data_IF_240891046755
#
_entry.id   IF_240891046755
#
_cell.length_a   1.000
_cell.length_b   1.000
_cell.length_c   1.000
_cell.angle_alpha   90.00
_cell.angle_beta   90.00
_cell.angle_gamma   90.00
#
_symmetry.space_group_name_H-M   'P 1'
#
loop_
_entity.id
_entity.type
_entity.pdbx_description
1 polymer ?
#
# COMPACT_ATOMS: atom_id res chain seq x y z
N UNK A 1 -3.66 -14.57 20.92
CA UNK A 1 -4.52 -15.93 20.20
C UNK A 1 -3.65 -15.70 18.72
N UNK A 2 -2.90 -16.25 17.66
CA UNK A 2 -2.85 -15.83 16.07
C UNK A 2 -3.80 -16.61 15.61
N UNK A 3 -4.58 -15.58 15.12
CA UNK A 3 -5.30 -15.74 13.81
C UNK A 3 -5.19 -15.38 12.32
N UNK A 4 -5.39 -16.66 10.95
CA UNK A 4 -5.95 -16.48 9.70
C UNK A 4 -6.41 -15.28 9.04
N UNK A 5 -6.57 -14.26 8.57
CA UNK A 5 -7.66 -13.58 8.28
C UNK A 5 -9.03 -14.38 7.17
N UNK A 6 -8.45 -15.68 7.29
CA UNK A 6 -9.39 -16.33 6.56
C UNK A 6 -10.81 -16.87 7.68
N UNK A 7 -10.14 -16.88 9.14
CA UNK A 7 -10.64 -17.59 9.74
C UNK A 7 -11.41 -16.45 11.07
N UNK A 8 -11.02 -15.04 10.71
CA UNK A 8 -11.78 -13.93 11.29
C UNK A 8 -13.12 -13.87 11.74
N UNK A 9 -14.03 -14.28 10.67
CA UNK A 9 -15.39 -14.40 10.83
C UNK A 9 -15.77 -15.45 12.11
N UNK A 10 -15.34 -16.56 11.98
CA UNK A 10 -15.26 -17.14 13.34
C UNK A 10 -15.21 -16.62 14.55
N UNK A 11 -14.61 -15.25 14.68
CA UNK A 11 -14.46 -14.92 15.97
C UNK A 11 -15.59 -14.29 16.55
N UNK A 12 -16.05 -14.40 18.06
CA UNK A 12 -16.92 -14.14 18.87
C UNK A 12 -16.18 -12.67 19.43
N UNK A 13 -16.94 -11.61 19.10
CA UNK A 13 -16.58 -10.22 19.63
C UNK A 13 -16.94 -10.03 20.79
N UNK A 14 -17.75 -10.72 21.35
CA UNK A 14 -18.66 -10.46 22.67
C UNK A 14 -17.88 -11.45 23.93
N UNK A 15 -16.62 -12.00 23.16
CA UNK A 15 -15.88 -12.84 24.16
C UNK A 15 -13.54 -11.96 23.89
N UNK A 16 -13.97 -11.14 23.03
CA UNK A 16 -12.95 -10.61 22.57
C UNK A 16 -12.62 -9.41 22.46
N UNK A 17 -12.05 -8.77 23.85
CA UNK A 17 -12.15 -7.31 24.13
C UNK A 17 -11.06 -6.68 23.35
N UNK A 18 -10.16 -6.97 22.73
CA UNK A 18 -8.62 -6.63 22.21
C UNK A 18 -8.43 -7.40 20.77
N UNK A 19 -8.51 -6.97 19.65
CA UNK A 19 -8.05 -7.73 18.25
C UNK A 19 -7.12 -6.51 17.90
N UNK A 20 -5.80 -7.40 17.48
CA UNK A 20 -4.68 -6.52 16.61
C UNK A 20 -5.13 -7.12 15.17
N UNK A 21 -5.19 -6.18 14.33
CA UNK A 21 -4.80 -6.17 12.96
C UNK A 21 -3.68 -5.25 12.00
N UNK A 22 -2.73 -6.04 11.41
CA UNK A 22 -1.56 -5.69 11.19
C UNK A 22 -0.99 -6.55 9.57
N UNK A 23 -0.38 -5.33 9.00
CA UNK A 23 -0.07 -5.58 7.73
C UNK A 23 -0.19 -4.68 6.31
N UNK A 24 0.26 -5.00 5.34
CA UNK A 24 0.68 -3.83 4.13
C UNK A 24 -0.95 -3.66 3.83
N UNK A 25 -1.72 -5.27 4.12
CA UNK A 25 -3.25 -5.03 2.89
C UNK A 25 -4.26 -4.57 3.63
N UNK A 26 -4.18 -3.53 3.19
CA UNK A 26 -4.97 -1.98 3.91
C UNK A 26 -6.44 -2.55 3.85
N UNK A 27 -6.69 -2.57 2.12
CA UNK A 27 -8.01 -2.94 1.50
C UNK A 27 -8.84 -4.20 2.28
N UNK A 28 -7.81 -5.40 2.10
CA UNK A 28 -8.21 -6.82 3.19
C UNK A 28 -8.50 -6.40 4.39
N UNK A 29 -7.31 -6.01 5.56
CA UNK A 29 -8.19 -5.30 6.83
C UNK A 29 -9.29 -4.18 7.12
N UNK A 30 -9.62 -3.67 5.95
CA UNK A 30 -10.64 -2.51 5.73
C UNK A 30 -12.26 -3.67 5.73
N UNK A 31 -12.05 -4.48 4.67
CA UNK A 31 -12.96 -5.07 4.23
C UNK A 31 -12.86 -6.40 5.30
N UNK A 32 -11.95 -7.28 6.03
CA UNK A 32 -12.33 -7.70 6.92
C UNK A 32 -12.77 -6.83 8.59
N UNK A 33 -12.92 -5.70 8.90
CA UNK A 33 -13.31 -4.96 9.70
C UNK A 33 -15.00 -5.04 9.15
N UNK A 34 -14.99 -4.68 7.94
CA UNK A 34 -16.54 -4.04 7.79
C UNK A 34 -17.56 -5.77 7.87
N UNK A 35 -16.66 -6.81 7.36
CA UNK A 35 -17.47 -7.77 7.48
C UNK A 35 -17.76 -8.49 9.20
N UNK A 36 -16.99 -7.88 10.09
CA UNK A 36 -16.46 -8.39 11.51
C UNK A 36 -17.77 -7.96 12.06
N UNK A 37 -17.88 -6.81 11.80
CA UNK A 37 -18.98 -5.72 12.43
C UNK A 37 -20.02 -5.55 12.45
N UNK A 38 -21.13 -6.26 13.87
CA UNK A 38 -22.32 -6.24 13.15
C UNK A 38 -22.91 -4.36 12.78
N UNK A 39 -23.79 -4.19 12.13
CA UNK A 39 -24.38 -3.16 11.55
C UNK A 39 -25.04 -2.30 12.74
N UNK A 40 -25.10 -3.23 13.76
CA UNK A 40 -26.14 -2.82 15.12
C UNK A 40 -25.08 -2.06 15.98
N UNK A 41 -23.98 -2.30 15.61
CA UNK A 41 -22.97 -1.89 16.97
C UNK A 41 -22.72 -0.64 16.59
N UNK A 42 -22.74 -0.03 17.48
CA UNK A 42 -21.91 1.71 17.33
C UNK A 42 -20.13 1.66 17.73
N UNK A 43 -19.84 2.13 16.01
CA UNK A 43 -19.05 2.36 15.36
C UNK A 43 -18.17 3.67 15.81
N UNK A 44 -16.77 3.53 16.55
CA UNK A 44 -15.51 4.82 16.48
C UNK A 44 -14.50 4.69 15.98
N UNK A 45 -14.55 5.54 15.25
CA UNK A 45 -13.06 5.38 14.72
C UNK A 45 -12.06 6.26 15.10
N UNK A 46 -10.92 5.93 15.51
CA UNK A 46 -9.94 7.35 16.23
C UNK A 46 -8.71 6.52 15.17
N UNK A 47 -7.47 8.02 15.17
CA UNK A 47 -6.42 7.78 14.97
C UNK A 47 -5.55 7.55 16.11
N UNK A 48 -4.78 7.06 16.01
CA UNK A 48 -3.75 6.70 17.13
C UNK A 48 -3.37 7.85 17.98
N UNK A 49 -3.28 9.01 16.95
CA UNK A 49 -2.49 10.32 17.42
C UNK A 49 -3.66 11.06 18.31
N UNK A 50 -4.88 11.38 17.84
CA UNK A 50 -5.80 11.46 18.77
C UNK A 50 -6.15 11.20 19.48
N UNK A 51 -6.14 9.95 20.19
CA UNK A 51 -6.35 8.98 21.27
C UNK A 51 -5.23 9.48 21.73
N UNK A 52 -4.06 9.56 21.55
CA UNK A 52 -3.06 9.77 22.57
C UNK A 52 -2.94 10.87 22.72
N UNK A 53 -3.39 11.93 22.24
CA UNK A 53 -3.62 13.14 22.91
C UNK A 53 -5.01 13.31 23.64
N UNK A 54 -5.51 12.66 23.98
CA UNK A 54 -7.01 12.84 24.39
C UNK A 54 -6.99 11.71 25.51
N UNK A 55 -5.82 10.97 25.63
CA UNK A 55 -5.64 9.61 26.33
C UNK A 55 -7.17 9.74 27.21
N UNK A 56 -6.79 10.49 28.26
CA UNK A 56 -8.04 10.39 29.62
C UNK A 56 -9.44 10.34 29.42
N UNK A 57 -9.83 11.29 28.78
CA UNK A 57 -11.33 11.53 28.27
C UNK A 57 -11.72 10.16 27.40
N UNK A 58 -10.87 9.69 26.62
CA UNK A 58 -11.51 7.90 26.00
C UNK A 58 -11.07 7.09 26.80
N UNK A 59 -10.36 6.99 27.89
CA UNK A 59 -10.13 6.03 28.79
C UNK A 59 -11.49 6.35 29.50
N UNK A 60 -11.81 6.95 30.20
CA UNK A 60 -13.31 7.32 31.01
C UNK A 60 -14.16 7.09 30.42
N UNK A 61 -14.24 7.36 29.01
CA UNK A 61 -15.69 7.47 27.91
C UNK A 61 -15.80 5.80 27.84
N UNK A 62 -14.56 4.97 27.87
CA UNK A 62 -14.47 3.82 27.95
C UNK A 62 -14.99 2.87 28.51
N UNK A 63 -14.92 3.31 29.94
CA UNK A 63 -14.60 3.19 31.48
C UNK A 63 -16.15 3.43 31.96
N UNK A 64 -16.84 4.25 31.31
CA UNK A 64 -17.92 4.72 31.35
C UNK A 64 -19.17 3.90 31.34
N UNK A 65 -19.75 3.44 32.20
CA UNK A 65 -21.09 2.11 31.62
C UNK A 65 -22.61 3.08 31.80
N UNK A 66 -23.22 2.90 30.11
CA UNK A 66 -24.31 3.86 30.23
C UNK A 66 -25.18 2.70 30.14
N UNK A 67 -25.90 2.55 31.30
CA UNK A 67 -27.10 1.27 31.27
C UNK A 67 -27.99 0.60 30.26
N UNK A 68 -28.03 2.17 28.92
CA UNK A 68 -28.58 1.54 27.59
C UNK A 68 -27.67 1.76 26.80
N UNK A 69 -26.25 1.47 26.69
CA UNK A 69 -25.30 1.26 25.78
C UNK A 69 -25.66 0.32 25.43
N UNK A 70 -25.48 0.47 23.74
CA UNK A 70 -25.18 -0.54 22.65
C UNK A 70 -23.90 -1.32 22.65
N UNK A 71 -23.44 -2.28 22.25
CA UNK A 71 -22.20 -2.90 22.03
C UNK A 71 -21.10 -2.08 21.47
N UNK A 72 -19.79 -1.37 21.46
CA UNK A 72 -19.20 -0.48 21.25
C UNK A 72 -17.91 -1.15 20.34
N UNK A 73 -17.92 -1.26 19.47
CA UNK A 73 -16.45 -1.25 18.59
C UNK A 73 -15.61 -0.05 18.39
N UNK A 74 -14.45 -0.04 18.57
CA UNK A 74 -13.39 1.07 18.70
C UNK A 74 -12.61 0.90 18.05
N UNK A 75 -12.08 1.23 16.71
CA UNK A 75 -11.05 0.79 15.87
C UNK A 75 -9.96 2.00 16.04
N UNK A 76 -8.97 1.49 16.18
CA UNK A 76 -8.49 2.59 16.41
C UNK A 76 -6.59 2.16 14.96
N UNK A 77 -6.83 3.53 14.40
CA UNK A 77 -6.25 3.31 12.69
C UNK A 77 -4.83 3.68 13.18
N UNK A 78 -3.66 2.92 12.16
CA UNK A 78 -2.26 3.14 12.15
C UNK A 78 -1.42 3.04 13.60
N UNK A 79 -2.13 2.30 14.36
CA UNK A 79 -1.23 1.61 15.77
C UNK A 79 -0.15 1.55 16.03
N UNK A 80 0.49 1.93 16.58
CA UNK A 80 2.27 1.86 16.77
C UNK A 80 2.33 0.73 18.04
N UNK A 81 3.54 0.50 18.66
CA UNK A 81 4.17 0.33 19.91
C UNK A 81 3.45 1.42 20.99
N UNK A 82 3.13 2.33 20.62
CA UNK A 82 2.43 3.39 21.40
C UNK A 82 1.29 2.96 22.72
N UNK A 83 0.62 2.18 21.52
CA UNK A 83 -0.82 1.67 22.21
C UNK A 83 -0.59 0.56 23.59
N UNK A 84 0.65 -0.08 23.66
CA UNK A 84 1.21 -1.12 24.01
C UNK A 84 0.53 -0.92 26.08
N UNK A 85 1.14 0.17 26.36
CA UNK A 85 0.46 0.56 28.36
C UNK A 85 -0.61 0.89 27.76
N UNK A 86 -1.14 1.39 27.26
CA UNK A 86 -3.01 1.78 26.98
C UNK A 86 -3.88 0.27 27.23
N UNK A 87 -3.46 -0.94 26.37
CA UNK A 87 -3.77 -1.61 25.77
C UNK A 87 -3.55 -2.85 27.21
N UNK A 88 -2.59 -2.82 27.84
CA UNK A 88 -2.26 -3.07 29.29
C UNK A 88 -3.21 -2.56 30.32
N UNK A 89 -2.96 -1.31 30.26
CA UNK A 89 -4.15 -0.62 31.58
C UNK A 89 -5.39 -1.44 31.58
N UNK A 90 -5.80 -1.24 29.83
CA UNK A 90 -7.66 -1.49 29.86
C UNK A 90 -7.64 -2.95 30.28
N UNK A 91 -6.66 -3.49 29.56
CA UNK A 91 -6.88 -5.11 30.18
C UNK A 91 -6.77 -5.93 31.52
N UNK A 92 -6.37 -4.78 32.39
CA UNK A 92 -6.36 -4.77 33.64
C UNK A 92 -7.89 -4.66 34.19
N UNK A 93 -8.54 -3.86 33.76
CA UNK A 93 -10.08 -3.05 33.43
C UNK A 93 -11.10 -4.01 33.05
N UNK A 94 -12.09 -4.75 33.62
CA UNK A 94 -12.96 -5.28 33.37
C UNK A 94 -14.32 -4.49 32.30
N UNK A 95 -13.44 -4.92 30.83
CA UNK A 95 -14.18 -4.08 29.76
C UNK A 95 -15.32 -4.89 29.42
N UNK A 96 -16.28 -4.48 29.68
CA UNK A 96 -17.95 -5.55 28.99
C UNK A 96 -18.32 -4.76 27.86
N UNK A 97 -18.60 -5.19 27.28
CA UNK A 97 -19.49 -4.78 25.58
C UNK A 97 -18.56 -3.74 24.93
N UNK A 98 -17.32 -4.12 24.89
CA UNK A 98 -16.70 -3.15 24.21
C UNK A 98 -15.58 -4.24 23.41
N UNK A 99 -15.32 -4.37 22.25
CA UNK A 99 -14.41 -4.40 21.32
C UNK A 99 -13.01 -3.41 20.93
N UNK A 100 -12.34 -3.37 21.05
CA UNK A 100 -10.90 -2.80 20.40
C UNK A 100 -10.52 -3.09 20.07
N UNK A 101 -10.30 -2.35 18.20
CA UNK A 101 -9.46 -3.24 17.14
C UNK A 101 -8.30 -2.39 16.61
N UNK A 102 -7.05 -2.44 16.76
CA UNK A 102 -5.93 -2.00 16.88
C UNK A 102 -5.55 -2.16 15.12
N UNK A 103 -5.75 -0.99 14.13
CA UNK A 103 -5.33 -1.35 13.23
C UNK A 103 -4.19 -0.92 12.85
N UNK A 104 -3.01 -1.30 12.81
CA UNK A 104 -1.40 -1.25 12.36
C UNK A 104 -1.36 -1.35 10.82
N UNK A 105 -0.33 -0.35 10.74
CA UNK A 105 0.87 -0.64 9.79
C UNK A 105 0.88 -2.20 9.79
N UNK A 106 2.65 -1.82 9.18
CA UNK A 106 3.26 -3.24 9.28
C UNK A 106 4.06 -3.39 10.66
N UNK A 107 4.11 -4.33 11.76
CA UNK A 107 5.03 -4.83 12.67
C UNK A 107 5.72 -5.48 12.33
N UNK A 108 7.11 -5.36 12.79
CA UNK A 108 8.39 -5.94 12.51
C UNK A 108 8.12 -7.16 14.13
N UNK A 109 8.77 -8.47 13.47
CA UNK A 109 8.86 -9.70 15.03
C UNK A 109 9.06 -8.84 16.43
N UNK A 110 10.10 -7.87 16.39
CA UNK A 110 10.46 -7.10 17.31
C UNK A 110 9.34 -6.39 18.02
N UNK A 111 8.15 -5.89 17.41
CA UNK A 111 7.69 -4.60 18.01
C UNK A 111 6.98 -5.51 19.30
N UNK A 112 6.47 -4.38 20.30
CA UNK A 112 6.26 -4.94 21.60
C UNK A 112 4.71 -5.48 21.27
N UNK A 113 4.02 -4.58 20.84
CA UNK A 113 2.21 -4.76 20.84
C UNK A 113 2.46 -5.82 20.01
N UNK A 114 3.15 -6.12 18.65
CA UNK A 114 2.66 -7.42 18.48
C UNK A 114 2.56 -8.76 19.26
N UNK A 115 3.91 -8.45 19.82
CA UNK A 115 4.43 -10.03 21.08
C UNK A 115 3.79 -9.98 21.88
N UNK A 116 2.74 -8.58 22.39
CA UNK A 116 2.21 -8.50 23.48
C UNK A 116 1.08 -9.33 22.89
N UNK A 117 -0.02 -9.34 22.40
CA UNK A 117 -1.06 -9.85 21.38
C UNK A 117 -0.85 -11.52 20.86
N UNK A 118 0.29 -11.45 20.50
CA UNK A 118 0.40 -13.30 20.00
C UNK A 118 0.54 -14.06 21.43
N UNK A 119 1.36 -13.59 22.19
CA UNK A 119 1.18 -14.25 23.96
C UNK A 119 0.44 -14.24 24.59
N UNK A 120 -0.89 -13.39 23.85
CA UNK A 120 -2.14 -13.45 25.19
C UNK A 120 -2.96 -13.92 24.90
N UNK A 121 -3.47 -15.13 25.57
CA UNK A 121 -4.83 -16.61 24.91
C UNK A 121 -6.05 -15.55 24.55
N UNK A 122 -6.07 -14.48 25.34
CA UNK A 122 -7.37 -13.92 25.37
C UNK A 122 -8.03 -13.29 23.74
N UNK A 123 -6.90 -12.26 23.51
CA UNK A 123 -6.24 -11.37 22.42
C UNK A 123 -6.39 -12.27 21.19
N UNK A 124 -6.38 -11.25 20.31
CA UNK A 124 -6.14 -11.92 19.03
C UNK A 124 -5.32 -10.74 17.77
N UNK A 125 -4.63 -11.95 17.17
CA UNK A 125 -3.76 -11.36 16.67
C UNK A 125 -3.83 -11.67 15.13
N UNK A 126 -4.18 -10.37 14.12
CA UNK A 126 -4.21 -11.17 12.50
C UNK A 126 -3.57 -10.44 11.61
N UNK A 127 -2.52 -11.18 10.85
CA UNK A 127 -1.86 -11.12 10.33
C UNK A 127 -1.77 -10.44 8.78
N UNK A 128 -1.70 -9.30 7.87
CA UNK A 128 -2.56 -9.12 6.72
C UNK A 128 -1.29 -8.77 5.49
N UNK A 129 -1.38 -10.01 4.69
CA UNK A 129 0.13 -9.74 3.54
C UNK A 129 -0.14 -9.25 2.16
N UNK A 130 0.41 -8.85 1.09
CA UNK A 130 -0.26 -8.79 0.20
C UNK A 130 -0.95 -9.43 -0.88
N UNK A 131 -1.64 -9.09 -1.42
CA UNK A 131 -2.24 -10.12 -2.53
C UNK A 131 -1.24 -10.31 -3.56
N UNK A 132 -1.38 -12.00 -4.09
CA UNK A 132 -0.59 -12.30 -5.03
C UNK A 132 -1.67 -12.03 -6.51
N UNK A 133 -0.75 -12.33 -7.29
CA UNK A 133 -1.76 -11.87 -8.91
C UNK A 133 -2.82 -12.81 -9.01
N UNK A 134 -2.68 -13.92 -8.62
CA UNK A 134 -3.97 -14.92 -8.61
C UNK A 134 -4.96 -15.16 -7.86
N UNK A 135 -4.81 -14.53 -6.28
CA UNK A 135 -5.93 -13.91 -5.60
C UNK A 135 -6.43 -12.75 -6.47
N UNK A 136 -5.76 -11.65 -7.17
CA UNK A 136 -6.67 -10.47 -7.22
C UNK A 136 -7.09 -10.83 -8.99
N UNK A 137 -6.77 -11.68 -9.50
CA UNK A 137 -7.66 -12.46 -10.49
C UNK A 137 -9.09 -12.93 -10.28
N UNK A 138 -8.86 -14.29 -9.06
CA UNK A 138 -10.13 -14.57 -8.45
C UNK A 138 -10.73 -13.84 -7.68
N UNK A 139 -10.68 -12.99 -6.90
CA UNK A 139 -11.37 -11.58 -6.74
C UNK A 139 -12.06 -10.80 -7.79
N UNK A 140 -11.26 -10.69 -8.90
CA UNK A 140 -12.49 -10.01 -10.22
C UNK A 140 -12.81 -10.83 -10.66
N UNK A 141 -12.56 -11.94 -11.39
CA UNK A 141 -13.76 -12.86 -11.97
C UNK A 141 -14.86 -12.42 -11.02
N UNK A 142 -14.82 -13.15 -9.50
CA UNK A 142 -16.17 -13.57 -8.86
C UNK A 142 -17.05 -12.60 -8.18
N UNK A 143 -16.22 -11.27 -7.86
CA UNK A 143 -16.92 -10.22 -8.19
C UNK A 143 -17.47 -9.87 -9.45
N UNK A 144 -17.25 -10.09 -10.63
CA UNK A 144 -17.88 -9.50 -11.58
C UNK A 144 -19.26 -10.96 -12.15
N UNK A 145 -18.30 -11.91 -12.20
CA UNK A 145 -19.53 -12.96 -11.73
C UNK A 145 -20.22 -12.79 -11.39
N UNK A 146 -20.24 -12.25 -9.95
CA UNK A 146 -21.80 -11.99 -8.51
C UNK A 146 -22.54 -10.82 -9.64
N UNK A 147 -22.02 -9.85 -10.51
CA UNK A 147 -22.84 -8.79 -10.67
C UNK A 147 -23.19 -9.22 -12.26
N UNK A 148 -22.99 -10.77 -12.54
CA UNK A 148 -23.15 -11.08 -14.00
C UNK A 148 -23.15 -10.10 -15.23
N UNK A 149 -21.34 -9.54 -15.13
CA UNK A 149 -20.50 -8.70 -15.79
C UNK A 149 -19.54 -9.52 -16.87
N UNK A 150 -20.22 -9.44 -18.11
CA UNK A 150 -19.30 -10.65 -18.79
C UNK A 150 -17.85 -9.68 -19.53
N UNK A 151 -17.30 -9.82 -18.90
CA UNK A 151 -15.55 -9.43 -19.06
C UNK A 151 -14.29 -10.40 -19.57
N UNK A 152 -13.66 -10.27 -20.45
CA UNK A 152 -12.65 -11.00 -20.84
C UNK A 152 -11.45 -10.86 -19.87
N UNK A 153 -10.46 -12.38 -19.81
CA UNK A 153 -9.57 -12.38 -18.81
C UNK A 153 -8.34 -11.88 -19.25
N UNK A 154 -7.90 -11.19 -20.46
CA UNK A 154 -7.30 -10.06 -20.77
C UNK A 154 -7.96 -8.34 -20.33
N UNK A 155 -8.81 -8.07 -20.23
CA UNK A 155 -9.62 -6.80 -19.84
C UNK A 155 -9.21 -7.11 -18.08
N UNK A 156 -10.08 -8.39 -17.26
CA UNK A 156 -8.99 -8.40 -16.36
C UNK A 156 -7.23 -8.22 -15.90
N UNK A 157 -6.74 -8.62 -16.50
CA UNK A 157 -5.44 -8.38 -16.10
C UNK A 157 -4.98 -6.95 -16.34
N UNK A 158 -5.77 -6.08 -17.41
CA UNK A 158 -5.74 -4.84 -17.26
C UNK A 158 -5.77 -4.14 -16.33
N UNK A 159 -7.03 -4.21 -15.79
CA UNK A 159 -7.76 -3.44 -13.87
C UNK A 159 -6.59 -3.99 -13.30
N UNK A 160 -6.16 -5.31 -12.70
CA UNK A 160 -4.98 -5.77 -12.21
C UNK A 160 -3.81 -4.96 -11.68
N UNK A 161 -3.59 -4.95 -13.01
CA UNK A 161 -2.05 -3.91 -13.96
C UNK A 161 -1.89 -2.87 -13.35
N UNK A 162 -3.13 -2.05 -13.63
CA UNK A 162 -3.48 -0.92 -13.00
C UNK A 162 -3.22 -0.68 -11.65
N UNK A 163 -4.15 -1.22 -10.82
CA UNK A 163 -3.98 -1.44 -9.04
C UNK A 163 -2.87 -1.75 -8.55
N UNK A 164 -1.91 -2.15 -9.62
CA UNK A 164 -0.69 -2.13 -8.74
C UNK A 164 -0.86 -3.71 -7.69
N UNK A 165 -1.51 -4.27 -7.41
CA UNK A 165 -1.40 -5.18 -6.20
C UNK A 165 -2.50 -4.70 -5.28
N UNK A 166 -2.92 -3.26 -5.21
CA UNK A 166 -3.61 -2.91 -3.92
C UNK A 166 -5.05 -3.13 -4.44
N UNK A 167 -5.64 -4.02 -3.44
CA UNK A 167 -6.93 -4.37 -3.45
C UNK A 167 -8.18 -3.37 -3.09
N UNK A 168 -7.78 -2.64 -2.59
CA UNK A 168 -8.82 -1.56 -2.40
C UNK A 168 -8.84 -0.51 -3.29
N UNK A 169 -7.80 -0.33 -4.18
CA UNK A 169 -7.73 0.31 -5.58
C UNK A 169 -8.54 -0.52 -6.55
N UNK A 170 -7.97 -1.65 -6.39
CA UNK A 170 -8.80 -2.80 -7.66
C UNK A 170 -10.51 -2.79 -7.47
N UNK A 171 -11.31 -2.75 -6.34
CA UNK A 171 -12.47 -2.75 -5.89
C UNK A 171 -13.24 -1.63 -6.32
N UNK A 172 -12.33 -0.37 -5.94
CA UNK A 172 -12.34 1.01 -7.00
C UNK A 172 -12.50 0.58 -8.41
N UNK A 173 -12.06 0.16 -8.97
CA UNK A 173 -12.23 0.13 -10.38
C UNK A 173 -13.15 -0.81 -10.88
N UNK A 174 -13.37 -2.06 -10.06
CA UNK A 174 -14.44 -3.10 -10.25
C UNK A 174 -16.09 -2.03 -10.15
N UNK A 175 -16.08 -1.59 -9.19
CA UNK A 175 -17.19 -0.90 -8.95
C UNK A 175 -17.55 0.22 -9.78
N UNK A 176 -16.76 1.40 -10.47
CA UNK A 176 -16.81 1.67 -11.48
C UNK A 176 -17.01 1.21 -12.71
N UNK A 177 -17.08 0.02 -13.03
CA UNK A 177 -17.01 -1.14 -14.13
C UNK A 177 -18.33 -1.77 -13.92
N UNK A 178 -19.14 -2.29 -12.40
CA UNK A 178 -20.24 -2.39 -12.40
C UNK A 178 -21.28 -1.27 -12.53
N UNK A 179 -20.81 -0.19 -12.08
CA UNK A 179 -21.82 1.34 -12.32
C UNK A 179 -21.95 1.58 -13.78
N UNK A 180 -21.14 1.69 -14.94
CA UNK A 180 -21.22 1.54 -16.45
C UNK A 180 -21.59 0.59 -16.68
N UNK A 181 -21.93 -0.71 -16.38
CA UNK A 181 -22.31 -1.95 -16.89
C UNK A 181 -24.06 -1.59 -16.81
N UNK A 182 -24.36 -1.16 -15.88
CA UNK A 182 -26.39 -0.66 -15.09
C UNK A 182 -26.34 0.13 -16.08
N UNK A 183 -25.83 1.21 -17.19
CA UNK A 183 -26.28 1.63 -18.15
C UNK A 183 -26.62 1.29 -19.43
N UNK A 184 -26.47 -0.59 -19.40
CA UNK A 184 -26.22 -0.84 -20.97
C UNK A 184 -25.23 -1.18 -21.65
N UNK A 185 -24.59 -0.64 -21.33
CA UNK A 185 -23.11 0.11 -22.22
C UNK A 185 -22.51 -1.81 -21.75
N UNK A 186 -21.94 -1.91 -23.24
CA UNK A 186 -20.76 -3.08 -23.44
C UNK A 186 -19.35 -2.77 -22.33
N UNK A 187 -18.70 -3.92 -22.29
CA UNK A 187 -17.80 -3.70 -21.36
C UNK A 187 -16.42 -4.25 -22.08
N UNK A 188 -16.37 -3.09 -23.48
CA UNK A 188 -14.86 -3.37 -24.54
C UNK A 188 -13.75 -2.92 -23.84
N UNK A 189 -12.38 -2.87 -24.38
CA UNK A 189 -11.07 -2.94 -23.78
C UNK A 189 -11.14 -1.30 -23.80
N UNK A 190 -12.13 -0.58 -24.85
CA UNK A 190 -11.88 0.93 -24.91
C UNK A 190 -12.17 1.31 -24.19
N UNK A 191 -13.27 1.31 -23.42
CA UNK A 191 -14.34 1.51 -22.22
C UNK A 191 -13.53 1.33 -20.78
N UNK A 192 -13.29 0.19 -20.84
CA UNK A 192 -12.28 0.08 -19.45
C UNK A 192 -11.22 0.66 -19.71
N UNK A 193 -10.21 0.71 -21.09
CA UNK A 193 -9.38 1.85 -20.73
C UNK A 193 -9.66 3.24 -19.88
N UNK A 194 -11.00 4.34 -20.54
CA UNK A 194 -10.89 5.15 -20.52
C UNK A 194 -11.82 5.28 -19.19
N UNK A 195 -12.54 4.14 -18.37
CA UNK A 195 -12.76 3.96 -17.21
C UNK A 195 -12.04 4.12 -15.93
N UNK A 196 -10.46 3.56 -16.32
CA UNK A 196 -9.85 3.13 -15.08
C UNK A 196 -8.55 4.36 -15.37
N UNK A 197 -9.01 5.22 -16.25
CA UNK A 197 -8.27 6.65 -16.61
C UNK A 197 -6.40 5.96 -17.07
N UNK A 198 -6.24 4.70 -17.71
CA UNK A 198 -4.85 3.83 -17.95
C UNK A 198 -3.80 5.07 -18.07
N UNK A 199 -4.21 5.97 -19.01
CA UNK A 199 -3.03 7.27 -19.53
C UNK A 199 -2.30 8.07 -18.01
N UNK A 200 -2.68 8.15 -17.07
CA UNK A 200 -2.40 9.42 -16.24
C UNK A 200 -1.60 9.75 -14.93
N UNK A 201 -1.33 7.71 -14.72
CA UNK A 201 -0.71 7.68 -13.23
C UNK A 201 0.70 6.39 -13.52
N UNK A 202 -0.05 5.75 -14.61
CA UNK A 202 1.25 4.66 -15.33
C UNK A 202 2.47 5.77 -15.28
N UNK A 203 2.57 6.29 -15.84
CA UNK A 203 3.77 7.17 -16.75
C UNK A 203 5.06 7.44 -15.83
N UNK A 204 4.21 8.30 -14.63
CA UNK A 204 5.64 8.69 -13.66
C UNK A 204 6.38 7.62 -13.08
N UNK A 205 5.42 6.25 -12.74
CA UNK A 205 6.17 5.70 -11.86
C UNK A 205 7.11 4.63 -13.25
N UNK A 206 6.36 4.03 -14.17
CA UNK A 206 6.81 3.66 -15.15
C UNK A 206 8.14 4.43 -15.85
N UNK A 207 8.23 5.54 -16.37
CA UNK A 207 9.34 6.37 -16.80
C UNK A 207 10.69 6.61 -15.27
N UNK A 208 9.88 6.05 -14.54
CA UNK A 208 11.17 6.42 -12.82
C UNK A 208 11.74 5.03 -13.08
N UNK A 209 10.90 4.26 -13.46
CA UNK A 209 11.92 2.54 -13.49
C UNK A 209 12.47 2.42 -14.70
N UNK A 210 11.71 2.32 -15.30
CA UNK A 210 12.57 2.69 -17.19
C UNK A 210 13.91 3.42 -17.30
N UNK A 211 13.95 4.82 -16.48
CA UNK A 211 15.57 5.23 -16.42
C UNK A 211 16.26 4.82 -15.34
N UNK A 212 15.84 4.60 -14.37
CA UNK A 212 16.57 3.19 -13.67
C UNK A 212 17.06 2.48 -14.57
N UNK A 213 16.32 1.40 -14.77
CA UNK A 213 16.26 0.32 -15.76
C UNK A 213 17.24 0.66 -17.45
N UNK A 214 17.83 1.88 -17.51
CA UNK A 214 18.76 2.48 -18.62
C UNK A 214 17.72 1.77 -19.81
N UNK A 215 16.22 1.61 -19.99
CA UNK A 215 15.41 1.58 -21.19
C UNK A 215 15.39 3.09 -22.06
N UNK A 216 16.22 2.94 -23.14
CA UNK A 216 16.13 4.28 -24.01
C UNK A 216 14.99 4.19 -24.25
N UNK A 217 14.52 3.35 -24.88
CA UNK A 217 13.61 3.38 -26.09
C UNK A 217 11.94 3.33 -25.67
N UNK A 218 11.96 2.89 -24.29
CA UNK A 218 10.61 2.98 -23.49
C UNK A 218 10.72 4.27 -22.97
N UNK A 219 12.12 4.79 -22.12
CA UNK A 219 11.68 6.27 -21.63
C UNK A 219 11.32 7.45 -23.01
N UNK A 220 11.71 7.12 -24.05
CA UNK A 220 11.31 8.24 -25.46
C UNK A 220 9.81 7.65 -25.54
N UNK A 221 9.40 6.41 -25.90
CA UNK A 221 7.86 6.24 -26.13
C UNK A 221 6.78 7.09 -24.45
N UNK A 222 7.51 6.99 -23.35
CA UNK A 222 6.89 7.68 -22.67
C UNK A 222 6.80 8.79 -22.52
N UNK A 223 8.02 9.71 -22.83
CA UNK A 223 8.36 11.09 -22.37
C UNK A 223 6.89 11.63 -23.71
N UNK A 224 7.27 11.09 -25.09
CA UNK A 224 6.32 11.20 -26.28
C UNK A 224 4.84 11.36 -25.66
N UNK A 225 4.55 10.29 -25.62
CA UNK A 225 2.61 9.82 -25.15
C UNK A 225 2.52 10.37 -24.29
N UNK A 226 3.06 11.08 -23.34
CA UNK A 226 2.67 12.16 -22.40
C UNK A 226 3.02 13.63 -22.10
N UNK A 227 1.95 14.35 -21.94
CA UNK A 227 2.41 15.81 -21.68
C UNK A 227 2.45 15.68 -19.93
N UNK A 228 3.67 16.03 -19.43
CA UNK A 228 3.89 16.51 -17.94
C UNK A 228 3.82 17.76 -18.09
N UNK A 229 2.71 18.32 -16.91
CA UNK A 229 2.84 19.44 -16.25
C UNK A 229 3.71 19.70 -15.04
N UNK A 230 4.26 21.10 -14.70
CA UNK A 230 4.66 21.25 -14.10
C UNK A 230 4.57 20.35 -12.36
N UNK A 231 3.49 19.98 -12.06
CA UNK A 231 3.59 19.50 -10.71
C UNK A 231 3.44 17.60 -11.02
N UNK A 232 3.29 17.55 -12.23
CA UNK A 232 4.07 16.18 -12.38
C UNK A 232 5.59 15.78 -12.18
N UNK A 233 6.19 16.96 -12.50
CA UNK A 233 7.94 17.14 -12.46
C UNK A 233 8.22 16.59 -11.10
N UNK A 234 7.22 17.85 -9.83
CA UNK A 234 7.52 17.77 -8.69
C UNK A 234 7.25 16.16 -8.09
N UNK A 235 6.36 15.67 -8.85
CA UNK A 235 5.81 13.52 -8.43
C UNK A 235 7.15 13.14 -8.63
N UNK A 236 7.48 13.35 -10.47
CA UNK A 236 8.52 12.68 -10.89
C UNK A 236 9.67 12.47 -9.83
N UNK A 237 10.24 13.86 -9.68
CA UNK A 237 11.16 13.92 -9.18
C UNK A 237 11.58 12.98 -7.47
N UNK A 238 9.96 13.05 -7.13
CA UNK A 238 10.15 12.62 -5.54
C UNK A 238 9.79 11.31 -5.81
N UNK A 239 9.42 10.73 -6.69
CA UNK A 239 9.25 9.58 -6.92
C UNK A 239 10.96 8.68 -7.63
N UNK A 240 11.56 9.67 -8.30
CA UNK A 240 12.77 9.24 -8.53
C UNK A 240 13.99 8.89 -7.12
N UNK A 241 13.79 9.60 -6.13
CA UNK A 241 13.88 10.07 -4.78
C UNK A 241 14.04 8.69 -4.10
N UNK A 242 12.66 8.84 -3.99
CA UNK A 242 11.88 7.44 -2.97
C UNK A 242 12.68 5.82 -3.85
N UNK A 243 12.30 5.79 -5.45
CA UNK A 243 12.91 4.79 -5.76
C UNK A 243 14.62 4.06 -5.96
N UNK A 244 15.11 5.63 -6.41
CA UNK A 244 16.63 5.64 -5.91
C UNK A 244 17.55 4.76 -4.37
N UNK A 245 17.00 5.40 -3.50
CA UNK A 245 17.05 5.22 -2.12
C UNK A 245 16.57 3.83 -1.57
N UNK A 246 15.06 3.17 -2.20
CA UNK A 246 14.87 1.54 -2.38
C UNK A 246 16.46 0.78 -3.17
N UNK A 247 16.62 1.01 -4.58
CA UNK A 247 17.52 0.67 -5.05
C UNK A 247 19.05 0.53 -4.57
N UNK A 248 19.38 2.25 -3.82
CA UNK A 248 21.01 1.68 -2.79
C UNK A 248 20.71 0.46 -1.81
N UNK A 249 19.41 0.69 -1.41
CA UNK A 249 19.38 -0.50 -0.29
C UNK A 249 19.41 -1.99 -0.89
N UNK A 250 18.55 -2.23 -2.00
CA UNK A 250 19.13 -3.51 -2.51
C UNK A 250 20.35 -3.76 -3.25
N UNK A 251 21.26 -2.75 -3.93
CA UNK A 251 22.28 -2.82 -4.48
C UNK A 251 23.57 -2.98 -3.38
N UNK A 252 22.84 -2.52 -2.11
CA UNK A 252 23.85 -2.91 -0.84
C UNK A 252 23.97 -4.77 -0.56
N UNK A 253 22.67 -4.79 -0.65
CA UNK A 253 21.96 -5.85 -0.18
C UNK A 253 23.13 -6.99 -1.64
N UNK A 254 22.77 -6.73 -2.18
CA UNK A 254 22.85 -7.75 -3.84
C UNK A 254 24.80 -7.80 -3.70
N UNK A 255 25.53 -6.69 -3.11
CA UNK A 255 26.92 -6.42 -2.99
C UNK A 255 27.45 -7.61 -2.46
N UNK A 256 26.69 -7.70 -0.89
CA UNK A 256 27.05 -8.53 0.17
C UNK A 256 26.90 -10.37 -0.33
N UNK A 257 25.75 -10.13 -0.58
CA UNK A 257 25.05 -11.92 -0.55
C UNK A 257 25.04 -12.46 -2.20
N UNK A 258 25.85 -11.68 -3.16
CA UNK A 258 26.03 -12.18 -4.71
C UNK A 258 24.94 -13.02 -5.48
N UNK A 259 23.28 -12.41 -4.81
CA UNK A 259 22.26 -13.55 -5.04
C UNK A 259 21.07 -12.74 -5.72
N UNK A 260 20.77 -12.68 -6.40
CA UNK A 260 19.74 -11.74 -6.90
C UNK A 260 18.09 -12.07 -6.46
N UNK A 261 18.07 -13.89 -6.50
CA UNK A 261 16.61 -13.83 -6.38
C UNK A 261 16.84 -13.77 -4.86
N UNK A 262 17.87 -14.04 -4.01
CA UNK A 262 17.56 -13.92 -2.86
C UNK A 262 17.42 -12.09 -1.99
N UNK A 263 18.16 -11.27 -2.72
CA UNK A 263 18.10 -9.72 -2.56
C UNK A 263 16.88 -9.40 -2.87
N UNK A 264 15.90 -9.95 -3.85
CA UNK A 264 14.25 -9.47 -4.42
C UNK A 264 13.39 -10.21 -3.52
N UNK A 265 13.87 -11.25 -2.52
CA UNK A 265 12.61 -11.93 -2.00
C UNK A 265 12.90 -11.73 -0.62
N UNK A 266 14.32 -10.79 -0.50
CA UNK A 266 14.32 -10.32 1.14
C UNK A 266 14.55 -9.14 1.51
N UNK A 267 13.78 -8.52 0.40
CA UNK A 267 13.32 -6.80 0.79
C UNK A 267 12.51 -6.35 1.10
N UNK A 268 12.64 -5.58 2.41
CA UNK A 268 11.51 -4.43 3.22
C UNK A 268 11.73 -3.18 2.38
N UNK A 269 10.52 -2.94 2.55
CA UNK A 269 9.05 -3.77 1.78
C UNK A 269 9.37 -4.65 0.87
N UNK A 270 8.46 -5.87 0.62
CA UNK A 270 8.43 -6.70 -0.41
C UNK A 270 8.40 -5.88 -1.48
N UNK A 271 9.02 -6.70 -2.59
CA UNK A 271 8.89 -6.38 -4.11
C UNK A 271 7.65 -6.40 -4.96
N UNK A 272 6.92 -5.63 -5.19
CA UNK A 272 5.77 -6.83 -6.38
C UNK A 272 6.19 -7.12 -6.95
N UNK A 273 5.62 -8.20 -7.43
CA UNK A 273 5.73 -9.24 -8.18
C UNK A 273 6.32 -9.02 -9.88
N UNK A 274 5.58 -8.11 -10.32
CA UNK A 274 5.57 -7.14 -11.91
C UNK A 274 7.22 -6.35 -11.99
N UNK A 275 7.17 -5.43 -10.67
CA UNK A 275 8.48 -4.50 -10.43
C UNK A 275 9.67 -5.66 -10.48
N UNK A 276 9.45 -6.91 -10.31
CA UNK A 276 10.72 -7.69 -10.08
C UNK A 276 11.73 -8.35 -11.11
N UNK A 277 11.05 -8.49 -12.42
CA UNK A 277 12.12 -8.05 -13.38
C UNK A 277 12.91 -6.95 -13.73
N UNK A 278 11.69 -5.88 -13.66
CA UNK A 278 12.96 -4.55 -13.92
C UNK A 278 13.71 -4.04 -12.70
N UNK A 279 13.20 -4.17 -11.20
CA UNK A 279 14.10 -3.86 -10.53
C UNK A 279 15.37 -4.91 -10.38
N UNK A 280 15.34 -6.06 -10.85
CA UNK A 280 17.09 -7.34 -11.28
C UNK A 280 17.42 -6.20 -12.37
N UNK A 281 17.15 -6.12 -12.88
CA UNK A 281 17.54 -4.90 -14.41
C UNK A 281 18.12 -3.80 -14.03
N UNK A 282 17.77 -3.16 -13.09
CA UNK A 282 18.28 -1.83 -12.33
C UNK A 282 19.37 -1.95 -10.93
N UNK A 283 18.92 -3.42 -10.33
CA UNK A 283 20.44 -3.65 -9.46
C UNK A 283 21.89 -4.01 -10.48
N UNK A 284 21.73 -4.72 -11.62
CA UNK A 284 22.66 -4.98 -12.83
C UNK A 284 23.17 -4.03 -12.93
N UNK A 285 22.64 -2.52 -13.61
CA UNK A 285 23.17 -1.28 -13.97
C UNK A 285 23.54 -0.42 -13.07
N UNK A 286 23.56 -0.53 -11.70
CA UNK A 286 23.66 0.37 -10.90
C UNK A 286 24.83 0.04 -9.52
N UNK A 287 26.23 0.42 -9.49
CA UNK A 287 26.75 0.55 -8.46
C UNK A 287 26.33 1.02 -7.01
N UNK A 288 26.34 0.90 -5.76
CA UNK A 288 26.22 1.67 -4.98
C UNK A 288 26.54 2.97 -4.82
N UNK A 289 27.61 3.05 -4.98
CA UNK A 289 28.87 4.62 -5.45
C UNK A 289 27.73 5.54 -6.42
N UNK A 290 27.21 4.76 -7.88
CA UNK A 290 26.75 5.53 -8.60
C UNK A 290 25.32 6.10 -8.44
N UNK A 291 24.68 5.04 -7.64
CA UNK A 291 23.09 5.64 -7.12
C UNK A 291 23.42 6.23 -6.46
N UNK A 292 24.26 7.17 -5.17
CA UNK A 292 25.10 7.60 -4.14
C UNK A 292 24.72 9.15 -5.09
N UNK A 293 25.37 9.04 -5.76
CA UNK A 293 25.64 9.97 -7.04
C UNK A 293 24.17 11.10 -7.37
N UNK A 294 23.72 9.72 -8.27
CA UNK A 294 22.24 9.89 -8.39
C UNK A 294 21.05 10.67 -7.54
N UNK A 295 21.32 10.20 -6.12
CA UNK A 295 20.49 10.95 -5.16
C UNK A 295 20.89 12.26 -5.40
N UNK A 296 22.00 12.22 -5.13
CA UNK A 296 23.04 14.10 -4.78
C UNK A 296 22.64 14.94 -5.52
N UNK A 297 22.29 14.16 -7.38
CA UNK A 297 22.08 14.92 -8.19
C UNK A 297 20.38 15.31 -8.65
N UNK A 298 19.71 14.08 -8.54
CA UNK A 298 18.01 14.26 -7.90
C UNK A 298 17.81 15.33 -6.86
N UNK A 299 18.72 15.60 -5.93
CA UNK A 299 18.09 16.22 -4.99
C UNK A 299 18.31 18.19 -5.20
N UNK A 300 19.80 17.91 -5.58
CA UNK A 300 19.75 18.95 -6.73
C UNK A 300 18.83 19.45 -7.55
N UNK A 301 18.42 18.69 -8.80
CA UNK A 301 17.32 18.69 -9.32
C UNK A 301 16.36 19.47 -8.93
N UNK A 302 15.65 18.90 -7.95
CA UNK A 302 14.70 18.71 -7.21
C UNK A 302 14.99 20.29 -6.32
N UNK A 303 15.45 21.25 -6.16
CA UNK A 303 16.11 22.37 -5.37
C UNK A 303 16.17 23.04 -6.30
N UNK A 304 16.47 23.21 -7.45
CA UNK A 304 16.59 24.10 -8.97
C UNK A 304 15.03 23.96 -9.45
N UNK A 305 13.88 22.56 -9.32
CA UNK A 305 12.70 22.73 -10.05
C UNK A 305 11.72 23.95 -9.17
N UNK A 306 12.21 23.91 -7.36
CA UNK A 306 11.30 24.29 -6.54
C UNK A 306 11.76 26.04 -6.90
N UNK A 307 12.62 26.10 -7.23
CA UNK A 307 12.92 27.80 -7.15
C UNK A 307 12.59 28.52 -8.28
N UNK A 308 12.26 27.87 -9.41
CA UNK A 308 12.25 28.23 -10.87
C UNK A 308 11.10 26.66 -11.26
N UNK A 309 9.60 27.22 -10.99
CA UNK A 309 8.99 26.19 -11.27
C UNK A 309 8.13 25.89 -12.95
N UNK A 310 8.45 27.33 -13.94
CA UNK A 310 8.67 27.29 -14.87
C UNK A 310 9.50 26.56 -16.36
N UNK A 311 10.43 26.27 -15.26
CA UNK A 311 11.45 25.45 -16.36
C UNK A 311 11.47 23.88 -15.74
N UNK A 312 10.48 23.18 -14.99
CA UNK A 312 10.53 22.51 -14.19
C UNK A 312 10.89 21.01 -15.10
N UNK A 313 9.69 21.31 -16.62
CA UNK A 313 9.45 20.24 -17.56
C UNK A 313 11.09 20.19 -18.19
N UNK A 314 11.66 21.48 -18.65
CA UNK A 314 12.73 21.35 -19.17
C UNK A 314 14.32 20.58 -18.55
N UNK A 315 14.27 20.60 -16.80
CA UNK A 315 15.25 20.66 -15.94
C UNK A 315 15.27 19.05 -15.65
N UNK A 316 13.54 18.32 -15.97
CA UNK A 316 13.41 16.69 -15.73
C UNK A 316 13.28 15.50 -16.50
N UNK A 317 13.36 16.93 -18.26
CA UNK A 317 13.44 16.22 -19.09
C UNK A 317 14.74 15.87 -19.52
N UNK A 318 15.88 16.96 -19.44
CA UNK A 318 17.40 16.90 -19.70
C UNK A 318 17.95 15.91 -18.69
N UNK A 319 17.29 15.87 -17.11
CA UNK A 319 17.83 14.29 -16.56
C UNK A 319 18.00 13.78 -16.81
N UNK A 320 16.38 13.36 -17.51
CA UNK A 320 15.94 11.96 -17.93
C UNK A 320 16.39 11.30 -19.09
N UNK A 321 16.65 11.99 -19.89
CA UNK A 321 17.78 11.96 -20.79
C UNK A 321 19.14 11.71 -20.52
N UNK A 322 19.68 12.81 -19.67
CA UNK A 322 21.24 12.40 -19.84
C UNK A 322 21.51 11.08 -18.67
N UNK A 323 20.13 10.57 -17.51
CA UNK A 323 20.41 9.54 -17.28
C UNK A 323 20.40 8.34 -18.00
N UNK A 324 19.66 8.61 -18.96
CA UNK A 324 19.22 7.25 -19.60
C UNK A 324 20.32 6.68 -20.86
N UNK A 325 21.52 8.27 -21.13
CA UNK A 325 22.52 8.40 -22.07
C UNK A 325 24.04 7.77 -21.36
N UNK A 326 24.05 8.37 -19.83
CA UNK A 326 25.19 7.78 -19.51
C UNK A 326 25.45 6.09 -19.71
N UNK A 327 26.09 6.03 -20.11
CA UNK A 327 26.98 5.00 -20.50
C UNK A 327 27.37 3.82 -18.66
N UNK A 328 27.50 3.00 -18.38
CA UNK A 328 27.45 2.19 -17.24
C UNK A 328 29.16 1.78 -17.86
N UNK A 329 29.88 2.93 -16.66
CA UNK A 329 31.19 2.88 -17.18
C UNK A 329 31.59 1.91 -16.15
N UNK A 330 32.12 0.47 -16.41
CA UNK A 330 32.09 -0.92 -15.74
C UNK A 330 33.71 -0.67 -14.48
#
# INVERSE_FOLDING_TARGET
MIVKHIDVKKIDLDNTPFILFYGMNEGLKNNTINNLIDSKNKIINLEEKNFLDNQNIFIEDILSKSFFDEKKTIIIKRSTDKMLKIVEELSEKNIEDITIILNANILEKKSKLRTYFEKNKKFISVAFYPDNERTLIDLSYNFLKEKKIPISQSNINLIINKCNGDREHLFNELYKIEYFSKNGKQITLENISKLINLNENHSISELVDNCLAKNKKKIISILNENNFSNDDCIMLIRSFIIKAKKLLALSLTFKTNKNIDLTISSAKPPIFWKEKEITKQQIYKWTPKNIKKLIYTLSETELQIKKNINNSINLITDFILTQSSSETNS
#
